data_IF_859689663377
#
_entry.id   IF_859689663377
#
_cell.length_a   1.000
_cell.length_b   1.000
_cell.length_c   1.000
_cell.angle_alpha   90.00
_cell.angle_beta   90.00
_cell.angle_gamma   90.00
#
_symmetry.space_group_name_H-M   'P 1'
#
loop_
_entity.id
_entity.type
_entity.pdbx_description
1 polymer ?
#
# COMPACT_ATOMS: atom_id res chain seq x y z
N UNK A 1 -49.01 64.03 -15.33
CA UNK A 1 -49.61 63.91 -13.98
C UNK A 1 -49.17 62.21 -14.14
N UNK A 2 -48.90 61.60 -13.62
CA UNK A 2 -49.02 59.96 -13.40
C UNK A 2 -48.54 59.20 -14.36
N UNK A 3 -48.10 58.16 -14.24
CA UNK A 3 -47.16 57.29 -13.00
C UNK A 3 -46.57 55.90 -13.83
N UNK A 4 -45.82 55.05 -13.11
CA UNK A 4 -45.04 54.44 -11.64
C UNK A 4 -43.80 54.08 -11.87
N UNK A 5 -42.72 54.43 -11.48
CA UNK A 5 -41.97 52.74 -11.14
C UNK A 5 -41.63 52.43 -9.71
N UNK A 6 -41.88 51.87 -8.78
CA UNK A 6 -41.56 51.02 -7.77
C UNK A 6 -39.98 50.50 -7.91
N UNK A 7 -39.64 50.70 -6.87
CA UNK A 7 -38.44 50.19 -6.88
C UNK A 7 -37.62 48.54 -6.02
N UNK A 8 -37.83 47.74 -6.97
CA UNK A 8 -37.60 46.51 -6.29
C UNK A 8 -36.62 46.45 -5.66
N UNK A 9 -36.66 45.81 -4.31
CA UNK A 9 -35.55 45.86 -3.24
C UNK A 9 -35.01 44.22 -2.62
N UNK A 10 -34.44 43.22 -3.77
CA UNK A 10 -34.22 41.91 -3.71
C UNK A 10 -33.37 41.91 -3.41
N UNK A 11 -32.31 41.08 -1.96
CA UNK A 11 -31.17 40.88 -1.95
C UNK A 11 -30.26 40.07 -2.91
N UNK A 12 -29.11 40.17 -2.90
CA UNK A 12 -28.53 39.67 -3.85
C UNK A 12 -27.94 38.36 -2.73
N UNK A 13 -28.17 37.18 -3.21
CA UNK A 13 -27.42 36.14 -2.69
C UNK A 13 -26.36 35.40 -2.85
N UNK A 14 -25.21 35.22 -2.59
CA UNK A 14 -24.40 35.02 -2.37
C UNK A 14 -24.24 33.30 -2.97
N UNK A 15 -23.64 33.43 -4.10
CA UNK A 15 -23.28 31.50 -4.06
C UNK A 15 -22.43 30.85 -2.62
N UNK A 16 -23.39 29.98 -2.06
CA UNK A 16 -23.21 29.15 -0.95
C UNK A 16 -21.50 28.19 -1.64
N UNK A 17 -20.78 28.30 -0.77
CA UNK A 17 -19.43 27.58 -1.04
C UNK A 17 -19.95 26.43 -1.30
N UNK A 18 -19.69 25.17 -2.51
CA UNK A 18 -20.18 23.96 -2.89
C UNK A 18 -18.82 23.80 -1.63
N UNK A 19 -19.65 22.83 -0.49
CA UNK A 19 -19.15 21.74 0.16
C UNK A 19 -18.78 20.62 -0.65
N UNK A 20 -17.57 20.22 -0.76
CA UNK A 20 -17.14 18.75 -1.30
C UNK A 20 -17.43 17.59 -0.34
N UNK A 21 -18.33 17.16 -0.23
CA UNK A 21 -18.68 15.65 0.10
C UNK A 21 -17.28 15.44 0.29
N UNK A 22 -16.95 14.77 1.84
CA UNK A 22 -15.60 14.22 2.03
C UNK A 22 -15.56 12.98 1.08
N UNK A 23 -14.34 13.23 0.54
CA UNK A 23 -13.86 12.06 0.27
C UNK A 23 -14.16 10.70 0.62
N UNK A 24 -15.00 9.49 -0.12
CA UNK A 24 -15.22 8.15 0.54
C UNK A 24 -13.94 7.37 0.87
N UNK A 25 -13.25 7.21 2.14
CA UNK A 25 -12.31 6.10 1.96
C UNK A 25 -11.63 4.97 0.82
N UNK A 26 -11.20 4.93 0.23
CA UNK A 26 -10.85 3.38 -0.59
C UNK A 26 -11.00 2.31 -0.01
N UNK A 27 -10.39 2.45 1.51
CA UNK A 27 -10.11 0.74 1.65
C UNK A 27 -10.51 1.39 3.35
N UNK A 28 -11.40 0.47 3.69
CA UNK A 28 -12.64 0.05 5.52
C UNK A 28 -11.75 -1.22 5.97
N UNK A 29 -11.28 -1.38 7.31
CA UNK A 29 -11.45 -2.19 8.16
C UNK A 29 -12.34 -3.18 8.13
N UNK A 30 -12.64 -4.22 8.00
CA UNK A 30 -13.19 -5.34 8.12
C UNK A 30 -13.19 -6.90 7.88
N UNK A 31 -13.40 -7.78 9.09
CA UNK A 31 -13.20 -8.86 9.71
C UNK A 31 -12.32 -9.68 8.77
N UNK A 32 -12.49 -9.08 7.24
CA UNK A 32 -12.50 -10.12 5.90
C UNK A 32 -10.80 -9.92 6.02
N UNK A 33 -10.11 -8.90 6.25
CA UNK A 33 -8.76 -8.31 6.15
C UNK A 33 -7.71 -9.36 7.71
N UNK A 34 -8.88 -10.08 8.32
CA UNK A 34 -8.07 -10.20 9.95
C UNK A 34 -7.27 -11.55 9.44
N UNK A 35 -6.05 -11.91 9.74
CA UNK A 35 -5.19 -13.21 9.66
C UNK A 35 -5.13 -14.33 10.64
N UNK A 36 -5.62 -13.36 11.81
CA UNK A 36 -5.70 -14.35 13.29
C UNK A 36 -4.54 -14.61 13.74
N UNK A 37 -3.84 -13.06 13.53
CA UNK A 37 -2.37 -12.93 14.08
C UNK A 37 -2.55 -11.37 14.49
N UNK A 38 -3.24 -11.16 16.11
CA UNK A 38 -3.25 -10.17 16.63
C UNK A 38 -2.01 -9.13 16.24
N UNK A 39 -0.54 -8.88 16.51
CA UNK A 39 0.30 -7.96 16.08
C UNK A 39 0.59 -7.65 14.80
N UNK A 40 -0.17 -8.33 13.92
CA UNK A 40 -0.09 -8.37 12.20
C UNK A 40 -1.23 -7.88 11.85
N UNK A 41 -2.42 -8.13 12.86
CA UNK A 41 -3.90 -7.43 12.35
C UNK A 41 -3.84 -6.13 12.67
N UNK A 42 -3.32 -5.90 13.88
CA UNK A 42 -3.37 -4.15 14.90
C UNK A 42 -2.23 -3.54 13.56
N UNK A 43 -1.01 -4.28 13.20
CA UNK A 43 -0.54 -3.00 12.35
C UNK A 43 -1.64 -2.94 11.04
N UNK A 44 -2.08 -3.77 10.23
CA UNK A 44 -2.75 -3.91 9.35
C UNK A 44 -3.58 -2.86 9.61
N UNK A 45 -4.84 -2.55 10.28
CA UNK A 45 -5.54 -2.03 11.01
C UNK A 45 -4.91 -0.26 11.13
N UNK A 46 -3.89 0.02 11.42
CA UNK A 46 -3.36 1.33 11.40
C UNK A 46 -3.16 1.75 9.98
N UNK A 47 -2.43 0.63 8.98
CA UNK A 47 -2.09 1.04 8.03
C UNK A 47 -3.45 1.62 7.02
N UNK A 48 -4.72 0.80 7.33
CA UNK A 48 -5.99 1.18 6.57
C UNK A 48 -6.22 2.25 7.33
N UNK A 49 -6.47 2.89 8.87
CA UNK A 49 -6.85 4.36 9.74
C UNK A 49 -6.36 5.54 8.48
N UNK A 50 -4.68 4.90 8.75
CA UNK A 50 -3.62 6.15 8.43
C UNK A 50 -3.81 6.21 6.53
N UNK A 51 -3.97 5.27 6.16
CA UNK A 51 -4.57 5.54 4.21
C UNK A 51 -5.69 6.62 4.63
N UNK A 52 -6.92 6.03 5.07
CA UNK A 52 -7.88 6.71 4.97
C UNK A 52 -7.54 8.53 5.62
N UNK A 53 -7.04 8.35 6.48
CA UNK A 53 -6.57 9.96 7.03
C UNK A 53 -6.16 10.49 6.24
N UNK A 54 -5.23 10.02 5.05
CA UNK A 54 -4.33 10.87 4.05
C UNK A 54 -5.47 11.21 3.02
N UNK A 55 -6.34 9.74 2.92
CA UNK A 55 -7.54 10.65 1.56
C UNK A 55 -8.15 11.64 2.12
N UNK A 56 -8.78 11.48 3.16
CA UNK A 56 -9.82 12.35 3.69
C UNK A 56 -9.49 13.49 3.62
N UNK A 57 -7.38 13.96 3.68
CA UNK A 57 -7.32 15.63 3.64
C UNK A 57 -7.00 15.78 2.55
N UNK A 58 -7.40 14.65 0.90
CA UNK A 58 -6.76 15.31 0.00
C UNK A 58 -7.77 16.51 -0.35
N UNK A 59 -7.65 17.58 -0.73
CA UNK A 59 -8.14 18.63 -1.63
C UNK A 59 -7.21 19.99 -2.77
N UNK A 60 -8.19 20.15 -3.63
CA UNK A 60 -7.01 21.58 -4.62
C UNK A 60 -5.99 22.35 -3.71
N UNK A 61 -6.75 22.81 -2.53
CA UNK A 61 -5.97 23.66 -2.19
C UNK A 61 -4.59 23.54 -1.99
N UNK A 62 -3.54 24.65 -1.54
CA UNK A 62 -2.13 23.98 -1.17
C UNK A 62 -2.26 23.63 0.41
N UNK A 63 -3.10 24.12 1.15
CA UNK A 63 -2.92 23.83 2.58
C UNK A 63 -3.55 22.34 2.41
N UNK A 64 -4.58 21.85 1.90
CA UNK A 64 -5.47 20.32 1.59
C UNK A 64 -4.45 19.29 1.15
N UNK A 65 -3.53 19.85 0.27
CA UNK A 65 -2.27 19.12 -0.43
C UNK A 65 -1.28 18.95 0.65
N UNK A 66 -0.99 20.19 1.55
CA UNK A 66 -0.17 20.18 2.46
C UNK A 66 -0.20 19.26 3.73
N UNK A 67 -1.74 18.41 4.18
CA UNK A 67 -1.79 17.89 5.36
C UNK A 67 -2.27 16.86 4.98
N UNK A 68 -2.52 16.42 3.48
CA UNK A 68 -2.49 15.16 2.90
C UNK A 68 -1.17 14.48 2.80
N UNK A 69 -0.05 15.71 2.23
CA UNK A 69 1.54 15.16 2.26
C UNK A 69 1.85 14.70 3.62
N UNK A 70 1.59 15.52 4.82
CA UNK A 70 1.84 14.95 6.00
C UNK A 70 1.29 13.64 6.62
N UNK A 71 0.15 13.78 6.10
CA UNK A 71 -0.92 12.28 6.55
C UNK A 71 0.24 10.86 5.81
N UNK A 72 0.04 11.35 4.64
CA UNK A 72 0.54 10.36 3.51
C UNK A 72 2.57 10.11 4.06
N UNK A 73 3.03 10.71 4.63
CA UNK A 73 4.58 10.85 5.51
C UNK A 73 4.38 9.78 6.79
N UNK A 74 3.38 10.39 7.49
CA UNK A 74 2.94 9.12 8.55
C UNK A 74 2.55 7.66 8.18
N UNK A 75 1.64 7.44 7.05
CA UNK A 75 1.30 6.40 6.55
C UNK A 75 2.71 5.38 6.01
N UNK A 76 3.49 6.45 5.51
CA UNK A 76 4.98 5.82 4.34
C UNK A 76 5.98 5.36 6.02
N UNK A 77 5.72 6.13 6.79
CA UNK A 77 6.84 5.69 8.21
C UNK A 77 6.31 4.25 8.58
N UNK A 78 4.94 4.21 8.93
CA UNK A 78 4.20 2.83 9.74
C UNK A 78 4.55 1.99 8.95
N UNK A 79 4.71 1.87 7.12
CA UNK A 79 4.45 1.08 6.42
C UNK A 79 6.39 0.61 6.41
N UNK A 80 6.90 1.09 7.15
CA UNK A 80 8.36 1.15 7.15
C UNK A 80 8.85 -0.29 8.18
N UNK A 81 7.99 0.58 9.16
CA UNK A 81 8.07 -0.19 10.78
C UNK A 81 7.06 -1.84 10.57
N UNK A 82 5.87 -1.41 9.90
CA UNK A 82 5.23 -3.12 9.47
C UNK A 82 5.92 -4.06 8.23
N UNK A 83 6.10 -3.48 7.63
CA UNK A 83 7.21 -4.16 6.71
C UNK A 83 8.60 -4.86 7.51
N UNK A 84 9.63 -3.91 8.13
CA UNK A 84 10.33 -4.15 8.50
C UNK A 84 10.26 -5.80 9.63
N UNK A 85 9.04 -5.41 10.16
CA UNK A 85 8.95 -6.10 11.27
C UNK A 85 8.40 -7.61 10.42
N UNK A 86 7.79 -7.79 9.79
CA UNK A 86 7.18 -8.80 9.02
C UNK A 86 8.54 -9.52 8.16
N UNK A 87 9.53 -8.52 7.63
CA UNK A 87 10.91 -9.03 7.32
C UNK A 87 11.37 -9.96 8.31
N UNK A 88 11.59 -9.39 9.48
CA UNK A 88 12.04 -9.80 10.64
C UNK A 88 11.86 -11.27 11.00
N UNK A 89 10.58 -11.11 10.81
CA UNK A 89 10.34 -12.85 11.35
C UNK A 89 9.93 -13.55 10.20
N UNK A 90 9.86 -13.32 8.80
CA UNK A 90 10.28 -14.04 7.58
C UNK A 90 11.84 -14.43 7.90
N UNK A 91 12.69 -13.53 7.85
CA UNK A 91 13.87 -13.89 8.11
C UNK A 91 14.19 -15.09 9.61
N UNK A 92 13.95 -14.74 10.36
CA UNK A 92 13.87 -15.56 11.14
C UNK A 92 13.65 -17.27 11.53
N UNK A 93 12.25 -16.84 10.52
CA UNK A 93 11.58 -18.34 10.55
C UNK A 93 12.20 -18.93 9.30
N UNK A 94 13.01 -18.73 8.40
CA UNK A 94 13.26 -19.42 7.28
C UNK A 94 13.13 -18.92 6.12
N UNK A 95 12.34 -18.31 5.12
CA UNK A 95 12.57 -17.07 4.26
C UNK A 95 13.60 -16.94 3.63
N UNK A 96 13.96 -16.90 2.36
CA UNK A 96 15.10 -16.38 1.39
C UNK A 96 15.29 -14.97 1.82
N UNK A 97 16.74 -14.30 1.42
CA UNK A 97 16.69 -12.74 1.79
C UNK A 97 16.27 -12.56 0.29
N UNK A 98 15.82 -13.16 -1.12
CA UNK A 98 15.57 -12.78 -2.43
C UNK A 98 14.14 -13.33 -2.17
N UNK A 99 13.38 -13.45 -1.22
CA UNK A 99 12.29 -13.74 -0.95
C UNK A 99 10.65 -12.77 -1.54
N UNK A 100 10.18 -13.25 -2.90
CA UNK A 100 9.84 -12.14 -3.56
C UNK A 100 8.54 -11.45 -2.44
N UNK A 101 8.37 -11.65 -1.48
CA UNK A 101 7.34 -10.92 -0.30
C UNK A 101 8.23 -9.84 0.06
N UNK A 102 9.52 -9.97 0.36
CA UNK A 102 10.30 -8.89 0.91
C UNK A 102 10.65 -7.85 -0.48
N UNK A 103 10.77 -8.52 -1.65
CA UNK A 103 10.71 -7.50 -2.83
C UNK A 103 9.69 -6.95 -3.12
N UNK A 104 8.71 -7.25 -2.89
CA UNK A 104 7.58 -6.58 -2.93
C UNK A 104 7.13 -5.32 -1.82
N UNK A 105 7.76 -5.49 -0.68
CA UNK A 105 7.58 -4.69 0.28
C UNK A 105 8.57 -3.46 0.25
N UNK A 106 9.95 -3.94 -0.85
CA UNK A 106 10.88 -2.79 -1.31
C UNK A 106 10.42 -1.96 -2.24
N UNK A 107 9.77 -2.76 -3.27
CA UNK A 107 8.78 -2.01 -4.29
C UNK A 107 8.12 -1.14 -3.89
N UNK A 108 6.79 -1.06 -3.02
CA UNK A 108 6.19 -0.62 -2.79
C UNK A 108 6.75 1.02 -2.03
N UNK A 109 7.56 0.52 -0.77
CA UNK A 109 8.31 1.45 -0.22
C UNK A 109 9.04 2.66 -1.25
N UNK A 110 9.63 1.89 -2.05
CA UNK A 110 10.23 2.53 -3.45
C UNK A 110 9.27 3.99 -3.66
N UNK A 111 8.32 3.39 -4.61
CA UNK A 111 6.97 4.37 -4.83
C UNK A 111 6.67 4.96 -3.90
N UNK A 112 6.31 4.99 -2.59
CA UNK A 112 5.32 5.55 -1.82
C UNK A 112 6.42 6.91 -1.39
N UNK A 113 7.61 6.56 -1.57
CA UNK A 113 9.06 7.64 -0.75
C UNK A 113 8.94 7.97 -2.11
N UNK A 114 9.35 7.86 -3.58
CA UNK A 114 9.45 8.79 -4.49
C UNK A 114 8.19 9.47 -4.89
N UNK A 115 7.03 9.48 -4.43
CA UNK A 115 5.64 10.34 -4.75
C UNK A 115 5.53 11.70 -2.73
N UNK A 116 6.38 10.91 -2.42
CA UNK A 116 7.25 12.28 -1.15
C UNK A 116 7.48 13.06 -1.25
N UNK A 117 8.81 12.45 -2.32
CA UNK A 117 9.84 13.23 -2.69
C UNK A 117 9.28 14.17 -4.18
N UNK A 118 8.56 13.61 -5.16
CA UNK A 118 8.05 14.38 -5.87
C UNK A 118 7.33 15.90 -5.39
N UNK A 119 6.32 15.31 -4.26
CA UNK A 119 5.57 16.96 -3.40
C UNK A 119 6.34 17.59 -3.18
N UNK A 120 7.73 17.14 -2.35
CA UNK A 120 8.01 18.48 -1.54
C UNK A 120 9.34 19.02 -2.46
N UNK A 121 9.45 18.19 -3.60
CA UNK A 121 10.60 19.05 -3.91
C UNK A 121 10.48 19.61 -5.61
N UNK A 122 9.36 19.01 -6.34
CA UNK A 122 8.69 19.84 -7.67
C UNK A 122 7.09 20.05 -7.39
N UNK A 123 6.88 20.40 -6.10
CA UNK A 123 5.16 20.58 -6.26
C UNK A 123 4.28 20.02 -6.70
N UNK A 124 4.83 18.55 -7.16
CA UNK A 124 3.64 17.48 -8.04
C UNK A 124 3.26 16.91 -7.07
N UNK A 125 2.18 17.21 -6.58
CA UNK A 125 0.72 16.28 -5.95
C UNK A 125 0.17 15.53 -6.75
N UNK A 126 0.34 15.31 -8.40
CA UNK A 126 -0.70 14.56 -8.69
C UNK A 126 -0.42 13.05 -8.69
N UNK A 127 0.85 12.58 -8.33
CA UNK A 127 1.30 11.33 -8.01
C UNK A 127 0.75 11.08 -6.46
N UNK A 128 0.24 11.94 -5.37
CA UNK A 128 -0.04 11.84 -4.45
C UNK A 128 -1.44 11.09 -3.94
N UNK A 129 -2.49 11.60 -5.31
CA UNK A 129 -3.88 11.27 -5.28
C UNK A 129 -3.63 10.20 -6.03
N UNK A 130 -3.32 9.70 -6.81
CA UNK A 130 -3.37 8.80 -7.65
C UNK A 130 -2.84 7.59 -6.87
N UNK A 131 -1.57 7.50 -6.34
CA UNK A 131 -0.80 6.09 -5.63
C UNK A 131 -1.96 5.67 -4.08
N UNK A 132 -2.64 6.14 -3.44
CA UNK A 132 -3.52 6.66 -2.15
C UNK A 132 -4.69 5.58 -2.96
N UNK A 133 -5.23 5.19 -3.93
CA UNK A 133 -6.38 4.57 -4.16
C UNK A 133 -5.97 2.93 -4.51
N UNK A 134 -4.53 2.98 -5.48
CA UNK A 134 -4.27 2.21 -5.73
C UNK A 134 -3.34 1.24 -4.46
N UNK A 135 -2.52 1.94 -3.64
CA UNK A 135 -1.86 1.35 -2.43
C UNK A 135 -3.26 0.42 -1.23
N UNK A 136 -4.56 1.27 -1.64
CA UNK A 136 -5.44 0.57 -0.90
C UNK A 136 -5.56 -1.15 -1.64
N UNK A 137 -5.87 -0.85 -2.94
CA UNK A 137 -6.12 -2.17 -3.49
C UNK A 137 -5.02 -2.63 -4.10
N UNK A 138 -3.78 -2.77 -3.58
CA UNK A 138 -2.21 -3.40 -3.46
C UNK A 138 -2.72 -4.14 -1.82
N UNK A 139 -2.87 -3.94 -0.85
CA UNK A 139 -2.82 -3.69 0.37
C UNK A 139 -3.79 -5.62 0.53
N UNK A 140 -5.18 -5.09 0.17
CA UNK A 140 -6.03 -5.83 0.15
C UNK A 140 -5.41 -7.53 -0.50
N UNK A 141 -4.52 -7.36 -1.55
CA UNK A 141 -4.22 -8.39 -1.91
C UNK A 141 -3.13 -8.70 -1.27
N UNK A 142 -2.34 -8.25 -1.44
CA UNK A 142 -0.88 -8.35 -0.06
C UNK A 142 -1.43 -9.64 0.94
N UNK A 143 -2.22 -8.52 2.21
CA UNK A 143 -2.66 -9.18 2.98
C UNK A 143 -3.47 -10.37 2.59
N UNK A 144 -3.96 -10.73 1.75
CA UNK A 144 -4.97 -12.05 1.57
C UNK A 144 -4.16 -13.07 1.24
N UNK A 145 -2.78 -13.22 0.61
CA UNK A 145 -2.26 -13.85 -0.02
C UNK A 145 -0.47 -14.26 0.54
N UNK A 146 0.62 -13.15 0.90
CA UNK A 146 1.60 -12.97 0.74
C UNK A 146 1.37 -12.79 2.96
N UNK A 147 0.46 -12.02 3.15
CA UNK A 147 0.99 -11.76 4.68
C UNK A 147 0.41 -12.74 5.33
N UNK A 148 -1.19 -13.66 4.62
CA UNK A 148 -1.87 -14.64 4.95
C UNK A 148 -0.69 -15.77 5.18
N UNK A 149 -0.08 -15.78 4.27
CA UNK A 149 0.89 -17.08 3.95
C UNK A 149 2.49 -17.22 5.38
N UNK A 150 2.53 -16.28 5.33
CA UNK A 150 3.60 -15.87 6.83
C UNK A 150 2.83 -16.18 7.79
N UNK A 151 1.43 -15.47 8.48
CA UNK A 151 0.80 -15.56 9.34
C UNK A 151 0.81 -17.44 9.87
N UNK A 152 0.29 -17.84 9.15
CA UNK A 152 -0.40 -19.72 8.94
C UNK A 152 1.49 -20.12 9.02
N UNK A 153 2.33 -19.58 8.32
CA UNK A 153 3.50 -20.33 8.72
C UNK A 153 4.27 -20.02 9.92
N UNK A 154 3.76 -18.84 10.74
CA UNK A 154 4.50 -18.25 12.70
C UNK A 154 3.36 -19.07 13.35
N UNK A 155 2.36 -19.58 12.84
CA UNK A 155 1.45 -20.23 13.68
C UNK A 155 1.76 -21.93 13.76
N UNK A 156 2.46 -22.21 12.51
CA UNK A 156 2.90 -23.86 11.95
C UNK A 156 4.18 -23.86 13.32
N UNK A 157 5.13 -23.09 12.96
CA UNK A 157 6.24 -23.12 13.67
C UNK A 157 6.34 -22.85 15.22
N UNK A 158 5.45 -22.21 15.53
CA UNK A 158 5.03 -21.87 17.02
C UNK A 158 6.00 -20.21 17.20
N UNK A 159 5.60 -19.59 16.25
CA UNK A 159 6.96 -18.38 16.60
C UNK A 159 5.96 -17.14 17.83
N UNK A 160 7.39 -16.96 18.29
CA UNK A 160 6.47 -16.14 19.65
C UNK A 160 6.53 -14.32 18.92
N UNK A 161 6.27 -13.69 18.10
CA UNK A 161 6.33 -12.12 17.76
C UNK A 161 7.18 -11.73 18.34
N UNK A 162 7.09 -11.56 19.91
CA UNK A 162 7.26 -10.39 21.07
C UNK A 162 8.96 -10.80 21.14
N UNK A 163 9.39 -12.37 21.25
CA UNK A 163 10.91 -13.00 21.99
C UNK A 163 11.09 -13.28 20.57
N UNK A 164 10.77 -13.42 19.35
CA UNK A 164 11.37 -14.16 18.48
C UNK A 164 11.62 -16.23 18.87
N UNK A 165 11.34 -16.76 19.42
CA UNK A 165 11.41 -18.05 20.29
C UNK A 165 10.33 -18.74 18.93
N UNK A 166 10.84 -20.00 18.36
CA UNK A 166 10.69 -20.89 17.53
C UNK A 166 10.17 -21.90 18.14
N UNK A 167 8.90 -22.49 18.81
CA UNK A 167 8.47 -23.72 19.60
C UNK A 167 8.82 -24.93 18.47
N UNK A 168 9.23 -24.64 16.94
CA UNK A 168 9.20 -26.68 15.93
C UNK A 168 10.24 -25.74 15.52
N UNK A 169 10.49 -27.43 15.36
CA UNK A 169 11.91 -27.26 14.34
C UNK A 169 11.62 -26.62 12.96
N UNK A 170 12.59 -25.71 12.50
CA UNK A 170 12.47 -25.33 10.99
C UNK A 170 12.71 -26.34 10.02
N UNK A 171 12.35 -26.19 8.87
CA UNK A 171 12.52 -27.00 7.61
C UNK A 171 13.63 -26.64 7.20
N UNK A 172 14.89 -27.71 6.90
CA UNK A 172 15.86 -27.22 6.36
C UNK A 172 16.23 -27.11 4.84
N UNK A 173 14.64 -26.83 4.08
CA UNK A 173 15.09 -26.19 2.92
C UNK A 173 14.53 -24.89 2.89
N UNK A 174 15.16 -24.00 2.58
CA UNK A 174 14.88 -21.85 2.80
C UNK A 174 13.38 -21.74 2.05
N UNK A 175 12.33 -21.30 2.64
CA UNK A 175 10.95 -20.98 1.78
C UNK A 175 11.34 -19.47 1.03
N UNK A 176 11.63 -20.11 -0.68
CA UNK A 176 12.19 -19.49 -2.12
C UNK A 176 10.89 -19.31 -2.45
N UNK A 177 10.14 -18.28 -2.76
CA UNK A 177 8.97 -18.27 -3.74
C UNK A 177 7.75 -17.16 -3.51
N UNK A 178 6.65 -16.91 -4.11
CA UNK A 178 5.83 -16.18 -4.32
C UNK A 178 4.76 -17.19 -4.03
N UNK A 179 3.68 -17.38 -3.09
CA UNK A 179 2.67 -17.94 -3.05
C UNK A 179 1.49 -18.01 -4.24
N UNK A 180 1.96 -17.49 -5.41
CA UNK A 180 0.71 -17.54 -6.22
C UNK A 180 1.06 -17.59 -7.37
N UNK A 181 0.57 -18.65 -8.55
CA UNK A 181 0.52 -18.87 -9.72
C UNK A 181 0.92 -18.03 -10.65
N UNK A 182 1.01 -16.82 -10.29
CA UNK A 182 1.80 -15.60 -11.45
C UNK A 182 3.21 -15.73 -11.67
N UNK A 183 4.29 -17.05 -12.65
CA UNK A 183 4.89 -16.68 -13.56
C UNK A 183 5.49 -15.74 -13.46
N UNK A 184 6.35 -15.40 -12.72
CA UNK A 184 7.50 -14.39 -13.52
C UNK A 184 8.05 -14.73 -14.92
N UNK A 185 7.56 -14.58 -15.64
CA UNK A 185 7.90 -15.21 -17.48
C UNK A 185 9.49 -14.57 -17.36
N UNK A 186 10.17 -15.11 -16.69
CA UNK A 186 11.79 -15.18 -17.19
C UNK A 186 11.76 -15.31 -18.69
N UNK A 187 11.77 -14.35 -19.50
CA UNK A 187 12.83 -14.62 -20.70
C UNK A 187 12.97 -15.42 -21.23
N UNK A 188 12.33 -16.05 -22.30
CA UNK A 188 13.33 -17.27 -22.13
C UNK A 188 14.31 -16.93 -23.57
N UNK A 189 15.63 -16.31 -23.19
CA UNK A 189 16.31 -15.64 -24.43
C UNK A 189 16.40 -16.88 -25.39
N UNK A 190 15.82 -16.68 -26.82
CA UNK A 190 16.42 -17.35 -27.98
C UNK A 190 17.80 -17.86 -28.44
N UNK A 191 17.77 -19.15 -27.97
CA UNK A 191 18.80 -20.16 -28.82
C UNK A 191 17.72 -20.49 -30.13
N UNK A 192 18.97 -20.27 -31.14
CA UNK A 192 18.78 -20.32 -32.38
C UNK A 192 19.41 -21.51 -32.14
N UNK A 193 19.07 -22.28 -33.23
CA UNK A 193 19.67 -23.91 -33.23
C UNK A 193 20.68 -23.68 -34.26
N UNK A 194 21.87 -23.67 -34.29
CA UNK A 194 23.32 -23.71 -35.41
C UNK A 194 22.83 -25.09 -36.18
N UNK A 195 22.92 -24.22 -37.83
CA UNK A 195 22.58 -25.23 -39.02
C UNK A 195 24.12 -26.18 -39.23
N UNK A 196 23.90 -27.25 -38.54
CA UNK A 196 25.31 -28.14 -39.04
C UNK A 196 25.07 -28.67 -40.41
N UNK A 197 26.15 -27.73 -41.08
CA UNK A 197 26.24 -28.14 -43.00
C UNK A 197 28.05 -29.16 -42.50
N UNK A 198 27.64 -30.19 -42.60
CA UNK A 198 28.75 -30.47 -43.99
C UNK A 198 28.76 -32.11 -43.70
N UNK A 199 28.90 -33.02 -45.11
CA UNK A 199 29.16 -34.02 -45.68
C UNK A 199 28.95 -35.35 -45.31
N UNK A 200 28.18 -35.89 -46.24
CA UNK A 200 28.51 -37.19 -47.18
C UNK A 200 28.00 -37.09 -48.52
#
# INVERSE_FOLDING_TARGET
>A
MGVPAIADNSPISLPHSAQESPAMPTLVWSDQLALSHPQMDTTHQEFVELLSAAETAWGESPAAQAECLARYEALVQHTIGHFGQEDRWMQATGFTHDNCHTGQHAQVLAIMQEVVRLAKEHEDFGPLQRVMPELGKWFVNHAQTMDAMLASHLEQVGFDPDTGFVGHPLNAAPISGCGGDHECATDKGQQQPAETASAA
#
